data_IF_093026339250
#
_entry.id   IF_093026339250
#
_cell.length_a   1.000
_cell.length_b   1.000
_cell.length_c   1.000
_cell.angle_alpha   90.00
_cell.angle_beta   90.00
_cell.angle_gamma   90.00
#
_symmetry.space_group_name_H-M   'P 1'
#
loop_
_entity.id
_entity.type
_entity.pdbx_description
1 polymer ?
#
# COMPACT_ATOMS: atom_id res chain seq x y z
N UNK A 1 1.13 13.08 6.52
CA UNK A 1 1.22 13.09 5.00
C UNK A 1 1.68 12.00 4.79
N UNK A 2 1.15 11.32 3.37
CA UNK A 2 2.25 10.34 2.62
C UNK A 2 2.30 11.01 1.29
N UNK A 3 3.28 11.07 0.98
CA UNK A 3 3.81 11.42 -0.53
C UNK A 3 4.48 10.58 -1.59
N UNK A 4 3.40 10.74 -2.56
CA UNK A 4 4.26 9.93 -3.75
C UNK A 4 4.37 10.76 -4.97
N UNK A 5 5.97 10.66 -5.35
CA UNK A 5 6.55 11.49 -6.38
C UNK A 5 6.93 10.63 -7.47
N UNK A 6 6.57 9.81 -8.55
CA UNK A 6 7.25 8.98 -9.29
C UNK A 6 7.85 9.52 -10.04
N UNK A 7 7.64 11.20 -11.01
CA UNK A 7 9.16 12.09 -11.23
C UNK A 7 9.97 12.74 -10.70
N UNK A 8 10.02 12.85 -8.98
CA UNK A 8 10.76 13.16 -8.13
C UNK A 8 10.97 15.13 -8.29
N UNK A 9 9.60 15.04 -9.13
CA UNK A 9 9.67 16.90 -9.49
C UNK A 9 8.62 17.97 -8.81
N UNK A 10 8.16 17.12 -8.56
CA UNK A 10 6.54 18.30 -8.13
C UNK A 10 6.79 17.94 -6.06
N UNK A 11 6.26 17.02 -5.58
CA UNK A 11 6.50 17.16 -4.61
C UNK A 11 7.75 16.83 -3.47
N UNK A 12 9.16 16.54 -3.78
CA UNK A 12 10.44 16.74 -3.18
C UNK A 12 10.43 17.74 -2.71
N UNK A 13 10.01 19.12 -2.41
CA UNK A 13 9.89 20.03 -1.91
C UNK A 13 9.60 20.05 -0.54
N UNK A 14 8.45 19.32 -0.27
CA UNK A 14 8.08 19.11 1.06
C UNK A 14 8.99 18.44 1.61
N UNK A 15 9.97 17.95 1.44
CA UNK A 15 10.69 16.59 2.25
C UNK A 15 10.81 16.76 3.48
N UNK A 16 10.99 16.79 4.14
CA UNK A 16 11.23 17.13 5.91
C UNK A 16 10.41 18.25 6.52
N UNK A 17 9.14 18.01 6.56
CA UNK A 17 8.00 18.72 6.91
C UNK A 17 7.64 18.12 7.88
N UNK A 18 7.31 18.55 9.10
CA UNK A 18 6.90 17.62 10.44
C UNK A 18 5.34 16.61 10.50
N UNK A 19 4.78 16.74 9.20
CA UNK A 19 3.90 16.24 8.79
C UNK A 19 4.01 15.15 8.39
N UNK A 20 4.96 14.73 7.67
CA UNK A 20 5.55 13.63 6.85
C UNK A 20 5.36 12.16 7.85
N UNK A 21 4.80 11.26 8.01
CA UNK A 21 4.77 9.59 8.20
C UNK A 21 6.24 9.01 7.88
N UNK A 22 6.47 8.94 6.07
CA UNK A 22 7.58 8.69 5.49
C UNK A 22 8.08 10.08 4.43
N UNK A 23 9.69 9.66 4.11
CA UNK A 23 10.50 10.12 3.06
C UNK A 23 9.33 10.10 1.87
N UNK A 24 9.20 11.58 1.29
CA UNK A 24 8.85 11.10 -0.27
C UNK A 24 8.94 10.00 -0.83
N UNK A 25 7.94 9.35 -0.95
CA UNK A 25 8.39 8.44 -1.57
C UNK A 25 8.30 8.65 -3.58
N UNK A 26 9.42 7.52 -4.21
CA UNK A 26 9.72 8.12 -5.47
C UNK A 26 10.07 6.89 -5.97
N UNK A 27 9.94 5.60 -5.48
CA UNK A 27 10.41 4.38 -5.71
C UNK A 27 8.76 3.60 -5.77
N UNK A 28 8.61 3.25 -7.07
CA UNK A 28 7.18 2.56 -7.45
C UNK A 28 7.26 1.02 -6.29
N UNK A 29 7.77 0.79 -5.73
CA UNK A 29 7.84 -0.70 -5.03
C UNK A 29 7.14 0.20 -3.37
N UNK A 30 8.28 1.01 -3.10
CA UNK A 30 8.08 1.47 -1.96
C UNK A 30 6.38 2.28 -1.78
N UNK A 31 5.97 3.19 -2.92
CA UNK A 31 4.75 2.91 -3.66
C UNK A 31 3.57 2.09 -2.64
N UNK A 32 3.75 0.92 -3.21
CA UNK A 32 2.98 0.17 -3.70
C UNK A 32 2.76 -0.33 -1.80
N UNK A 33 3.80 -0.22 -1.30
CA UNK A 33 4.13 -0.73 -0.05
C UNK A 33 3.72 0.47 0.88
N UNK A 34 3.68 1.76 0.55
CA UNK A 34 3.01 2.69 1.40
C UNK A 34 1.30 2.60 1.33
N UNK A 35 0.65 2.16 0.50
CA UNK A 35 -0.16 2.09 -0.30
C UNK A 35 -0.83 0.87 0.68
N UNK A 36 -0.48 -0.41 0.90
CA UNK A 36 -0.31 -1.50 1.73
C UNK A 36 -0.54 -1.21 3.23
N UNK A 37 0.22 -0.79 3.66
CA UNK A 37 0.76 -0.34 5.16
C UNK A 37 -0.79 0.86 5.39
N UNK A 38 -1.03 1.76 4.39
CA UNK A 38 -2.08 2.21 4.41
C UNK A 38 -3.62 2.19 4.79
N UNK A 39 -3.99 0.38 3.67
CA UNK A 39 -5.18 -0.65 4.27
C UNK A 39 -4.61 -0.87 5.65
N UNK A 40 -3.34 -1.89 6.40
CA UNK A 40 -3.13 -2.26 7.38
C UNK A 40 -3.49 -2.00 8.43
N UNK A 41 -3.17 0.18 8.46
CA UNK A 41 -3.69 0.98 9.32
C UNK A 41 -4.90 1.39 9.18
N UNK A 42 -5.72 1.10 8.25
CA UNK A 42 -7.19 1.31 8.02
C UNK A 42 -7.50 0.40 9.44
N UNK A 43 -7.49 -0.68 8.43
CA UNK A 43 -7.87 -2.31 9.13
C UNK A 43 -7.70 -2.32 10.75
N UNK A 44 -6.57 -1.71 11.28
CA UNK A 44 -6.44 -1.33 12.83
C UNK A 44 -7.12 -0.57 13.33
N UNK A 45 -7.16 0.62 12.80
CA UNK A 45 -8.11 1.36 13.13
C UNK A 45 -9.54 1.23 13.60
N UNK A 46 -9.86 0.69 12.34
CA UNK A 46 -11.28 -0.07 12.81
C UNK A 46 -11.44 -0.99 13.61
N UNK A 47 -10.53 -1.89 13.78
CA UNK A 47 -10.53 -2.83 14.67
C UNK A 47 -10.22 -1.83 15.99
N UNK A 48 -9.94 -0.82 16.30
CA UNK A 48 -9.55 0.08 17.76
C UNK A 48 -10.96 0.87 17.83
N UNK A 49 -11.43 1.24 16.94
CA UNK A 49 -13.11 1.63 16.94
C UNK A 49 -13.77 0.68 17.53
N UNK A 50 -13.66 -0.27 16.78
CA UNK A 50 -14.76 -1.28 17.43
C UNK A 50 -14.55 -1.65 18.64
N UNK A 51 -13.59 -2.45 19.24
CA UNK A 51 -13.60 -2.44 20.39
C UNK A 51 -14.16 -1.22 21.33
N UNK A 52 -13.70 0.09 20.93
CA UNK A 52 -13.77 1.14 21.81
C UNK A 52 -15.67 1.38 21.63
N UNK A 53 -16.34 0.51 20.79
CA UNK A 53 -17.37 0.79 20.53
C UNK A 53 -17.91 2.25 19.80
N UNK A 54 -17.19 2.61 19.17
CA UNK A 54 -17.17 4.02 18.05
C UNK A 54 -17.21 3.99 16.59
N UNK A 55 -18.07 4.66 15.92
CA UNK A 55 -18.25 4.35 14.60
C UNK A 55 -17.31 4.98 13.85
N UNK A 56 -16.51 6.05 13.81
CA UNK A 56 -15.52 7.11 13.32
C UNK A 56 -13.94 7.75 13.80
N UNK A 57 -13.35 8.00 13.51
CA UNK A 57 -12.32 8.28 13.70
C UNK A 57 -12.43 10.06 15.05
N UNK A 58 -13.04 10.80 14.90
CA UNK A 58 -13.23 11.82 15.62
C UNK A 58 -14.19 11.03 16.86
N UNK A 59 -14.77 9.89 16.80
CA UNK A 59 -15.49 9.60 18.13
C UNK A 59 -14.75 8.63 18.88
N UNK A 60 -13.78 7.94 18.03
CA UNK A 60 -12.75 7.47 19.01
C UNK A 60 -11.25 8.90 19.69
N UNK A 61 -11.18 9.86 18.77
CA UNK A 61 -10.24 10.90 19.77
C UNK A 61 -10.91 11.34 20.38
N UNK A 62 -12.35 11.58 20.41
CA UNK A 62 -13.53 12.19 22.16
C UNK A 62 -13.55 11.70 23.08
N UNK A 63 -13.11 9.71 22.62
CA UNK A 63 -13.38 9.17 23.86
C UNK A 63 -11.80 9.14 24.18
N UNK A 64 -10.99 9.08 23.73
CA UNK A 64 -9.92 9.42 24.52
C UNK A 64 -9.25 10.37 25.10
N UNK A 65 -9.63 11.61 23.73
CA UNK A 65 -9.56 13.02 24.54
C UNK A 65 -10.05 13.24 26.18
N UNK A 66 -11.51 13.00 26.77
CA UNK A 66 -12.36 12.26 27.46
C UNK A 66 -11.65 11.99 28.48
N UNK A 67 -11.21 10.88 28.03
CA UNK A 67 -10.80 10.08 29.54
C UNK A 67 -9.29 10.23 29.78
N UNK A 68 -8.45 10.98 29.18
CA UNK A 68 -6.88 11.78 29.33
C UNK A 68 -7.33 13.29 30.01
N UNK A 69 -8.26 13.75 29.76
CA UNK A 69 -9.17 15.10 30.63
C UNK A 69 -9.33 14.73 31.77
N UNK A 70 -9.80 13.34 31.98
CA UNK A 70 -10.57 12.82 33.37
C UNK A 70 -9.54 12.61 34.11
N UNK A 71 -8.26 12.06 33.74
CA UNK A 71 -7.47 11.58 34.28
C UNK A 71 -7.51 9.85 34.52
N UNK A 72 -8.15 9.21 33.79
CA UNK A 72 -8.09 8.18 33.57
C UNK A 72 -7.69 7.32 32.60
N UNK A 73 -6.84 7.44 31.63
CA UNK A 73 -6.33 6.73 30.32
C UNK A 73 -6.65 5.73 30.23
N UNK A 74 -6.81 5.60 28.64
CA UNK A 74 -7.27 4.60 28.22
C UNK A 74 -6.58 3.54 27.93
N UNK A 75 -6.31 2.17 28.03
CA UNK A 75 -5.13 1.34 27.63
C UNK A 75 -5.66 0.71 26.43
N UNK A 76 -4.71 0.08 25.45
CA UNK A 76 -4.99 -0.31 23.93
C UNK A 76 -5.68 -1.73 24.43
N UNK A 77 -7.05 -1.85 23.47
CA UNK A 77 -8.02 -3.21 23.66
C UNK A 77 -7.35 -4.42 23.02
N UNK A 78 -6.51 -3.86 21.97
CA UNK A 78 -5.73 -4.97 20.92
C UNK A 78 -4.48 -5.31 21.31
N UNK A 79 -3.91 -4.38 22.22
CA UNK A 79 -2.35 -5.46 22.88
C UNK A 79 -2.41 -6.29 23.46
N UNK A 80 -1.65 -7.71 23.15
CA UNK A 80 -1.83 -8.86 23.72
C UNK A 80 -0.30 -8.77 24.10
N UNK A 81 -0.32 -8.99 25.44
CA UNK A 81 0.31 -9.10 26.38
C UNK A 81 1.33 -10.67 26.01
N UNK A 82 2.59 -10.15 26.00
CA UNK A 82 3.70 -11.66 25.64
C UNK A 82 4.21 -11.77 27.14
N UNK A 83 3.92 -11.15 28.10
CA UNK A 83 4.82 -11.47 29.56
C UNK A 83 3.81 -11.16 30.35
N UNK A 84 3.95 -11.65 31.62
CA UNK A 84 2.86 -11.25 32.93
C UNK A 84 2.91 -9.89 33.27
N UNK A 85 4.17 -9.18 33.21
CA UNK A 85 4.55 -8.17 33.79
C UNK A 85 4.48 -7.05 32.46
N UNK A 86 3.64 -6.97 31.55
CA UNK A 86 3.63 -5.85 30.03
C UNK A 86 2.33 -5.36 30.54
N UNK A 87 2.61 -4.25 30.75
CA UNK A 87 0.92 -3.17 30.47
C UNK A 87 1.19 -2.43 28.93
N UNK A 88 0.11 -2.77 28.99
CA UNK A 88 -0.78 -2.29 27.57
C UNK A 88 -0.91 -0.90 27.63
N UNK A 89 -0.30 -0.31 26.05
CA UNK A 89 0.04 1.33 25.68
C UNK A 89 -1.11 2.05 26.27
N UNK A 90 -0.92 2.94 26.41
CA UNK A 90 -2.12 4.11 27.11
C UNK A 90 -2.67 4.71 25.56
N UNK A 91 -3.72 4.76 25.02
CA UNK A 91 -4.39 5.08 23.57
C UNK A 91 -3.88 6.81 23.44
N UNK A 92 -3.77 6.98 22.47
CA UNK A 92 -3.27 8.26 22.31
C UNK A 92 -4.64 8.94 21.34
N UNK A 93 -4.84 10.02 20.99
CA UNK A 93 -5.53 10.56 19.45
C UNK A 93 -4.86 10.62 18.34
N UNK A 94 -5.58 9.63 17.41
CA UNK A 94 -5.12 9.48 16.05
C UNK A 94 -5.20 10.45 14.94
N UNK A 95 -4.43 10.90 14.57
CA UNK A 95 -4.46 11.90 13.44
C UNK A 95 -4.96 11.30 12.28
N UNK A 96 -5.44 12.58 10.99
CA UNK A 96 -6.09 12.06 10.13
C UNK A 96 -4.76 12.04 9.26
N UNK A 97 -4.70 10.62 7.96
CA UNK A 97 -3.72 10.85 7.42
C UNK A 97 -4.50 11.07 5.99
N UNK A 98 -3.43 11.36 5.08
CA UNK A 98 -3.71 12.05 3.57
C UNK A 98 -2.65 11.30 2.93
N UNK A 99 -2.72 10.79 2.25
CA UNK A 99 -2.26 9.81 1.13
C UNK A 99 -2.47 11.05 -0.19
N UNK A 100 -1.16 11.41 -0.81
CA UNK A 100 -1.22 12.24 -2.37
C UNK A 100 -0.24 11.42 -3.07
N UNK A 101 -0.71 11.27 -4.37
CA UNK A 101 -0.33 10.81 -5.39
C UNK A 101 -0.05 11.89 -6.48
N UNK A 102 0.87 12.42 -7.42
CA UNK A 102 0.97 13.21 -8.11
C UNK A 102 1.04 13.08 -9.30
N UNK A 103 1.49 11.58 -9.76
CA UNK A 103 1.03 11.03 -11.15
C UNK A 103 0.69 9.86 -10.98
N UNK A 104 -0.42 9.55 -11.29
CA UNK A 104 -1.40 8.28 -10.64
C UNK A 104 -1.23 7.25 -11.62
N UNK A 105 -0.84 8.29 -13.34
CA UNK A 105 -1.04 6.86 -14.22
C UNK A 105 0.59 6.16 -14.16
N UNK A 106 1.81 6.50 -13.87
CA UNK A 106 2.78 6.10 -13.96
C UNK A 106 2.83 4.90 -12.84
N UNK A 107 1.94 4.59 -11.79
CA UNK A 107 1.67 3.95 -11.31
C UNK A 107 0.78 2.68 -11.42
N UNK A 108 -0.69 3.32 -12.04
CA UNK A 108 -0.82 2.28 -12.87
C UNK A 108 -0.21 1.64 -14.32
N UNK A 109 0.47 2.05 -14.54
CA UNK A 109 1.51 1.65 -15.62
C UNK A 109 2.37 0.44 -15.61
N UNK A 110 3.06 0.79 -14.25
CA UNK A 110 4.20 0.20 -14.02
C UNK A 110 3.98 -1.32 -12.83
N UNK A 111 2.71 -0.62 -11.70
CA UNK A 111 2.51 -2.14 -10.83
C UNK A 111 0.72 -2.65 -11.34
N UNK A 112 0.57 -1.66 -11.99
CA UNK A 112 -1.13 -1.93 -12.32
C UNK A 112 -2.50 -2.30 -11.50
N UNK A 113 -2.66 -3.39 -11.28
CA UNK A 113 -4.00 -3.94 -11.07
C UNK A 113 -3.48 -3.89 -9.31
N UNK A 114 -2.74 -4.44 -8.80
CA UNK A 114 -2.39 -4.66 -7.52
C UNK A 114 -2.78 -2.95 -6.78
N UNK A 115 -2.07 -2.11 -7.98
CA UNK A 115 -2.34 -0.38 -7.17
C UNK A 115 -3.34 -0.35 -7.13
N UNK A 116 -4.55 -0.54 -8.32
CA UNK A 116 -5.70 -0.12 -8.62
C UNK A 116 -6.75 -0.77 -7.44
N UNK A 117 -6.61 -2.18 -7.16
CA UNK A 117 -7.12 -2.86 -6.07
C UNK A 117 -7.18 -2.23 -4.47
N UNK A 118 -5.69 -1.57 -3.79
CA UNK A 118 -5.35 -0.75 -2.61
C UNK A 118 -6.16 0.26 -2.73
N UNK A 119 -6.19 0.82 -4.13
CA UNK A 119 -6.65 2.06 -3.93
C UNK A 119 -8.09 2.38 -3.91
N UNK A 120 -8.86 1.45 -4.48
CA UNK A 120 -10.35 1.07 -4.34
C UNK A 120 -10.45 0.47 -3.09
N UNK A 121 -9.80 -0.51 -2.58
CA UNK A 121 -9.88 -0.93 -0.79
C UNK A 121 -9.94 0.18 0.09
N UNK A 122 -9.07 1.65 0.05
CA UNK A 122 -8.97 2.49 0.86
C UNK A 122 -9.83 3.49 0.66
N UNK A 123 -10.36 3.71 -0.88
CA UNK A 123 -11.31 4.68 -1.14
C UNK A 123 -12.47 4.21 -0.71
N UNK A 124 -12.97 2.99 -0.91
CA UNK A 124 -14.58 2.35 0.13
C UNK A 124 -14.31 2.48 1.34
N UNK A 125 -13.03 2.47 2.23
CA UNK A 125 -13.40 2.10 3.14
C UNK A 125 -12.62 3.35 4.57
N UNK A 126 -12.00 3.96 4.12
CA UNK A 126 -11.05 4.92 4.75
C UNK A 126 -11.27 5.81 5.53
N UNK A 127 -12.68 6.31 4.92
CA UNK A 127 -12.99 7.73 5.38
C UNK A 127 -13.51 7.50 6.80
N UNK A 128 -13.91 6.70 7.29
CA UNK A 128 -14.16 6.31 8.61
C UNK A 128 -13.47 5.98 9.24
N UNK A 129 -12.28 5.79 9.00
CA UNK A 129 -11.46 5.16 9.49
C UNK A 129 -9.99 7.11 9.48
N UNK A 130 -10.47 7.81 8.96
CA UNK A 130 -9.66 9.09 9.20
C UNK A 130 -8.60 9.19 7.83
N UNK A 131 -8.71 8.14 6.91
CA UNK A 131 -7.43 8.07 5.84
C UNK A 131 -8.05 7.96 4.21
N UNK A 132 -7.64 9.47 3.87
CA UNK A 132 -7.96 10.17 2.82
C UNK A 132 -6.86 10.02 1.56
N UNK A 133 -7.70 9.97 0.10
CA UNK A 133 -6.65 10.08 -1.33
C UNK A 133 -7.14 11.24 -1.88
N UNK A 134 -5.79 11.82 -1.73
CA UNK A 134 -5.51 12.52 -3.19
C UNK A 134 -5.15 12.30 -4.48
N UNK A 135 -5.61 11.51 -5.37
CA UNK A 135 -5.11 10.97 -6.59
C UNK A 135 -4.92 11.84 -7.93
N UNK A 136 -3.91 12.31 -8.49
CA UNK A 136 -3.74 13.46 -9.41
C UNK A 136 -3.02 12.62 -10.42
N UNK A 137 -3.11 12.91 -11.89
CA UNK A 137 -2.58 12.38 -13.27
C UNK A 137 -2.89 13.62 -14.19
N UNK A 138 -1.69 13.44 -15.19
CA UNK A 138 -1.24 14.30 -16.36
C UNK A 138 -1.90 13.75 -17.85
N UNK A 139 -2.54 12.55 -17.43
CA UNK A 139 -2.91 11.43 -18.37
C UNK A 139 -4.00 10.90 -18.00
N UNK A 140 -5.48 11.90 -18.34
CA UNK A 140 -6.67 11.30 -18.25
C UNK A 140 -7.01 10.36 -19.32
N UNK A 141 -6.25 8.58 -19.06
CA UNK A 141 -7.14 7.78 -20.31
C UNK A 141 -7.74 6.95 -19.28
N UNK A 142 -8.61 6.10 -20.42
CA UNK A 142 -9.60 5.06 -19.16
C UNK A 142 -8.67 3.91 -18.81
N UNK A 143 -7.43 3.66 -19.22
CA UNK A 143 -6.65 2.85 -18.48
C UNK A 143 -6.04 3.26 -17.24
N UNK A 144 -6.11 4.39 -16.89
CA UNK A 144 -5.67 5.23 -15.81
C UNK A 144 -6.99 5.60 -14.49
N UNK A 145 -8.00 6.29 -15.16
CA UNK A 145 -9.41 6.56 -14.52
C UNK A 145 -10.31 5.47 -14.73
N UNK A 146 -9.94 4.04 -14.20
CA UNK A 146 -10.90 2.77 -14.81
C UNK A 146 -12.75 2.98 -14.18
N UNK A 147 -13.80 1.99 -14.59
CA UNK A 147 -14.40 1.72 -14.23
C UNK A 147 -14.31 1.78 -12.30
N UNK A 148 -13.66 0.73 -11.82
CA UNK A 148 -13.45 0.57 -10.41
C UNK A 148 -12.89 1.95 -9.70
N UNK A 149 -11.65 2.88 -10.33
CA UNK A 149 -11.64 4.10 -9.61
C UNK A 149 -12.47 5.12 -9.70
N UNK A 150 -13.10 4.91 -10.58
CA UNK A 150 -14.88 6.13 -10.79
C UNK A 150 -15.76 5.44 -9.62
N UNK A 151 -15.53 4.38 -9.62
CA UNK A 151 -17.11 4.02 -8.80
C UNK A 151 -16.71 4.53 -7.41
N UNK A 152 -15.52 4.21 -6.66
CA UNK A 152 -14.96 4.67 -5.59
C UNK A 152 -14.82 5.76 -5.55
N UNK A 153 -14.12 6.87 -6.38
CA UNK A 153 -13.93 8.34 -6.03
C UNK A 153 -14.68 8.74 -6.59
N UNK A 154 -16.02 9.19 -5.75
CA UNK A 154 -16.87 10.16 -6.56
C UNK A 154 -16.57 11.35 -6.65
N UNK A 155 -15.99 12.23 -5.88
CA UNK A 155 -15.33 13.15 -6.02
C UNK A 155 -14.10 13.78 -6.98
N UNK A 156 -14.32 14.33 -7.98
CA UNK A 156 -13.23 14.83 -9.30
C UNK A 156 -13.34 16.21 -9.50
N UNK A 157 -12.15 16.36 -9.95
CA UNK A 157 -11.58 17.90 -10.36
C UNK A 157 -11.10 17.81 -12.01
N UNK A 158 -11.69 18.50 -12.61
CA UNK A 158 -10.55 18.75 -14.14
C UNK A 158 -10.46 19.98 -14.26
N UNK A 159 -9.38 19.96 -14.42
CA UNK A 159 -8.58 21.00 -14.82
C UNK A 159 -8.27 21.34 -16.45
N UNK A 160 -8.02 22.54 -17.52
CA UNK A 160 -8.27 22.44 -18.60
C UNK A 160 -7.50 21.09 -19.12
N UNK A 161 -8.44 20.66 -20.35
CA UNK A 161 -7.60 19.39 -20.73
C UNK A 161 -7.91 19.58 -22.71
N UNK A 162 -7.09 19.11 -23.17
CA UNK A 162 -7.15 19.14 -24.81
C UNK A 162 -8.14 19.09 -25.25
N UNK A 163 -8.86 17.54 -24.76
CA UNK A 163 -10.08 17.20 -25.42
C UNK A 163 -11.10 17.06 -24.70
N UNK A 164 -12.29 16.79 -25.47
CA UNK A 164 -13.88 16.61 -24.64
C UNK A 164 -13.80 14.74 -24.16
N UNK A 165 -13.09 14.30 -24.71
CA UNK A 165 -12.99 12.67 -24.64
C UNK A 165 -12.01 12.83 -23.27
N UNK A 166 -11.34 13.31 -22.68
CA UNK A 166 -10.56 13.56 -21.51
C UNK A 166 -10.98 13.85 -20.57
N UNK A 167 -12.48 15.32 -20.44
CA UNK A 167 -13.28 15.80 -19.84
C UNK A 167 -13.95 14.68 -19.26
N UNK A 168 -14.25 13.54 -20.50
CA UNK A 168 -15.72 12.27 -20.32
C UNK A 168 -15.07 11.56 -19.29
N UNK A 169 -13.41 11.07 -19.55
CA UNK A 169 -13.01 10.21 -19.15
C UNK A 169 -12.32 10.63 -17.71
N UNK A 170 -12.79 11.97 -17.09
CA UNK A 170 -12.64 12.13 -15.70
C UNK A 170 -13.93 12.15 -14.95
N UNK A 171 -14.81 13.45 -16.16
CA UNK A 171 -15.90 13.92 -15.10
C UNK A 171 -17.48 12.87 -15.58
N UNK A 172 -16.96 12.04 -16.34
CA UNK A 172 -18.44 11.07 -17.11
C UNK A 172 -19.06 12.62 -18.10
N UNK A 173 -18.70 14.06 -18.47
CA UNK A 173 -19.22 14.61 -19.10
C UNK A 173 -18.10 15.67 -19.99
N UNK A 174 -18.54 16.30 -21.07
CA UNK A 174 -17.71 17.97 -21.33
C UNK A 174 -17.81 18.95 -20.75
N UNK A 175 -16.89 19.67 -21.06
CA UNK A 175 -16.75 20.98 -20.36
C UNK A 175 -15.67 21.44 -19.96
N UNK A 176 -14.18 20.52 -19.49
CA UNK A 176 -13.30 20.72 -19.32
C UNK A 176 -12.13 21.00 -20.41
N UNK A 177 -12.61 20.75 -21.78
CA UNK A 177 -11.87 21.20 -23.05
C UNK A 177 -12.46 22.87 -22.78
N UNK A 178 -13.21 23.37 -22.73
CA UNK A 178 -13.12 24.54 -22.58
C UNK A 178 -13.16 25.72 -22.09
N UNK A 179 -12.44 25.33 -20.80
CA UNK A 179 -11.58 25.53 -19.40
C UNK A 179 -10.59 26.69 -20.10
N UNK A 180 -10.21 27.87 -19.18
CA UNK A 180 -9.40 28.79 -19.90
C UNK A 180 -8.06 28.77 -19.45
N UNK A 181 -8.05 27.60 -18.63
CA UNK A 181 -6.46 27.42 -17.70
C UNK A 181 -6.29 28.17 -16.72
N UNK A 182 -5.29 28.67 -16.31
CA UNK A 182 -4.55 28.92 -14.83
C UNK A 182 -5.13 28.93 -14.16
N UNK A 183 -6.18 27.72 -13.34
CA UNK A 183 -6.61 27.45 -12.13
C UNK A 183 -8.23 27.10 -12.75
N UNK A 184 -8.73 27.98 -14.00
CA UNK A 184 -9.75 27.38 -13.91
C UNK A 184 -10.19 25.97 -14.26
N UNK A 185 -11.14 25.33 -13.71
CA UNK A 185 -11.10 23.98 -13.12
C UNK A 185 -12.61 23.56 -13.09
N UNK A 186 -13.01 22.76 -13.31
CA UNK A 186 -14.84 22.35 -12.71
C UNK A 186 -14.85 20.68 -11.80
N UNK A 187 -15.46 21.11 -10.87
CA UNK A 187 -15.45 20.42 -9.38
C UNK A 187 -16.68 19.62 -9.61
N UNK A 188 -16.37 18.22 -9.57
CA UNK A 188 -17.97 17.06 -9.20
C UNK A 188 -18.11 17.10 -7.86
N UNK A 189 -18.85 17.41 -7.21
CA UNK A 189 -19.45 17.02 -5.45
C UNK A 189 -19.36 15.48 -6.27
N UNK A 190 -19.04 14.70 -4.50
CA UNK A 190 -19.89 13.28 -4.80
C UNK A 190 -21.43 13.87 -4.68
N UNK A 191 -22.35 12.69 -5.04
CA UNK A 191 -24.11 12.59 -5.50
C UNK A 191 -24.56 13.87 -6.15
N UNK A 192 -23.43 14.18 -6.94
CA UNK A 192 -24.31 15.18 -8.26
C UNK A 192 -23.98 14.70 -9.10
N UNK A 193 -24.76 15.04 -10.61
CA UNK A 193 -24.63 14.77 -11.92
C UNK A 193 -23.77 16.21 -12.11
N UNK A 194 -23.96 17.53 -12.10
CA UNK A 194 -23.56 18.83 -12.18
C UNK A 194 -22.52 19.50 -11.23
N UNK A 195 -21.07 19.58 -12.87
CA UNK A 195 -19.73 20.12 -11.98
C UNK A 195 -20.54 21.55 -11.42
N UNK A 196 -19.38 22.05 -10.70
CA UNK A 196 -19.02 23.27 -10.81
C UNK A 196 -17.91 23.91 -10.85
N UNK A 197 -18.21 25.08 -11.51
CA UNK A 197 -16.89 25.73 -12.00
C UNK A 197 -16.32 26.93 -10.57
N UNK A 198 -15.03 26.18 -10.52
CA UNK A 198 -14.04 26.41 -9.67
C UNK A 198 -13.30 27.91 -10.24
N UNK A 199 -12.26 28.55 -9.62
CA UNK A 199 -11.13 29.13 -10.26
C UNK A 199 -10.36 29.21 -9.08
N UNK A 200 -8.65 28.39 -9.24
CA UNK A 200 -7.66 28.08 -8.11
C UNK A 200 -6.46 29.46 -8.53
N UNK A 201 -6.81 29.97 -7.44
CA UNK A 201 -5.08 30.72 -7.02
C UNK A 201 -4.05 30.47 -7.97
N UNK A 202 -3.32 31.32 -8.31
CA UNK A 202 -1.73 31.08 -8.68
C UNK A 202 -1.03 30.86 -7.58
N UNK A 203 -0.27 29.86 -7.60
CA UNK A 203 0.79 29.80 -6.18
C UNK A 203 2.23 29.60 -6.92
N UNK A 204 2.80 30.76 -6.61
CA UNK A 204 4.33 30.62 -7.14
C UNK A 204 5.27 29.40 -6.44
N UNK A 205 6.84 29.19 -6.94
CA UNK A 205 7.67 28.42 -6.39
C UNK A 205 7.75 29.02 -4.96
N UNK A 206 8.24 30.69 -4.84
CA UNK A 206 8.46 31.00 -3.85
C UNK A 206 7.89 31.01 -2.57
N UNK A 207 6.17 30.99 -3.06
CA UNK A 207 5.67 30.96 -1.43
C UNK A 207 5.29 29.26 -1.43
N UNK A 208 5.41 28.40 -2.28
CA UNK A 208 5.55 26.88 -1.35
C UNK A 208 6.93 26.75 -0.71
N UNK A 209 7.72 26.99 -1.66
CA UNK A 209 9.38 27.05 -0.70
C UNK A 209 9.08 27.93 1.46
N UNK A 210 8.48 28.71 0.69
CA UNK A 210 8.13 29.84 1.78
C UNK A 210 7.08 28.92 3.33
N UNK A 211 6.19 28.60 2.75
CA UNK A 211 4.86 27.74 3.71
C UNK A 211 6.46 26.53 4.15
N UNK A 212 7.04 25.53 3.57
CA UNK A 212 7.60 24.71 3.73
C UNK A 212 8.44 24.72 4.69
N UNK A 213 9.70 25.82 4.16
CA UNK A 213 10.51 26.41 5.44
C UNK A 213 9.99 26.85 7.00
N UNK A 214 9.06 27.60 6.66
CA UNK A 214 7.97 28.33 7.76
C UNK A 214 7.62 26.74 8.60
N UNK A 215 7.08 25.85 7.95
CA UNK A 215 6.91 23.89 9.00
C UNK A 215 8.15 23.46 9.04
N UNK A 216 9.04 23.66 8.78
CA UNK A 216 10.19 22.98 9.08
C UNK A 216 11.03 23.54 9.95
N UNK A 217 10.54 24.69 10.51
CA UNK A 217 11.35 25.77 11.32
C UNK A 217 10.23 25.42 12.57
N UNK A 218 9.38 24.61 12.27
CA UNK A 218 8.49 24.00 13.63
C UNK A 218 8.78 22.56 14.44
N UNK A 219 9.11 21.55 13.16
CA UNK A 219 9.86 20.80 13.73
C UNK A 219 10.32 19.86 12.81
N UNK A 220 10.84 19.03 12.79
CA UNK A 220 10.84 17.60 12.38
C UNK A 220 9.63 16.19 12.22
N UNK A 221 10.27 16.04 11.00
CA UNK A 221 9.50 14.25 10.68
C UNK A 221 9.43 13.46 11.88
N UNK A 222 8.73 12.85 12.22
CA UNK A 222 8.77 11.43 13.02
C UNK A 222 8.36 10.35 12.07
N UNK A 223 9.36 9.67 11.47
CA UNK A 223 8.87 8.58 10.30
C UNK A 223 8.14 7.19 10.78
N UNK A 224 8.15 6.80 10.37
CA UNK A 224 7.39 5.48 10.44
C UNK A 224 8.35 4.47 9.68
N UNK A 225 9.09 4.10 9.62
CA UNK A 225 10.08 2.97 8.92
C UNK A 225 9.47 2.00 8.40
N UNK A 226 8.53 1.51 8.85
CA UNK A 226 7.50 -0.24 8.07
C UNK A 226 6.40 0.35 6.97
N UNK A 227 6.44 1.77 6.77
CA UNK A 227 5.52 2.09 5.66
C UNK A 227 6.74 1.64 4.07
N UNK A 228 7.49 2.09 4.40
CA UNK A 228 8.63 1.63 3.05
C UNK A 228 9.19 0.33 3.02
N UNK A 229 9.29 -0.42 4.33
CA UNK A 229 10.00 -1.69 4.02
C UNK A 229 8.94 -2.55 3.36
N UNK A 230 8.13 -2.67 3.45
CA UNK A 230 6.84 -3.67 3.27
C UNK A 230 6.65 -4.06 4.86
N UNK A 231 5.90 -4.81 4.50
CA UNK A 231 5.61 -5.68 5.93
C UNK A 231 6.07 -7.10 5.26
N UNK A 232 7.37 -7.30 6.19
CA UNK A 232 8.12 -8.68 6.07
C UNK A 232 7.12 -9.65 6.84
N UNK A 233 6.28 -9.99 5.68
CA UNK A 233 4.97 -10.98 6.43
C UNK A 233 4.36 -11.48 5.26
N UNK A 234 4.96 -12.74 4.85
CA UNK A 234 3.48 -13.65 3.90
C UNK A 234 2.13 -13.29 4.36
N UNK A 235 1.74 -12.40 3.59
CA UNK A 235 0.64 -11.83 3.49
C UNK A 235 -0.58 -12.82 2.29
N UNK A 236 -0.65 -13.57 3.04
CA UNK A 236 -1.96 -15.12 2.10
C UNK A 236 -3.31 -13.68 2.01
N UNK A 237 -2.72 -13.32 0.59
CA UNK A 237 -3.48 -12.71 -0.15
C UNK A 237 -3.69 -13.30 -1.33
N UNK A 238 -3.95 -15.55 -1.02
CA UNK A 238 -4.70 -15.86 -1.79
C UNK A 238 -6.02 -15.99 -1.99
N UNK A 239 -6.52 -15.04 -3.07
CA UNK A 239 -7.60 -15.37 -4.00
C UNK A 239 -7.42 -16.02 -5.68
N UNK A 240 -8.26 -16.57 -5.60
CA UNK A 240 -7.80 -17.51 -6.87
C UNK A 240 -8.04 -17.16 -8.19
N UNK A 241 -7.39 -17.50 -9.29
CA UNK A 241 -7.52 -16.92 -10.43
C UNK A 241 -6.70 -17.31 -11.52
N UNK A 242 -6.83 -18.34 -12.23
CA UNK A 242 -5.67 -19.19 -13.31
C UNK A 242 -5.15 -18.47 -14.17
N UNK A 243 -3.74 -18.57 -14.57
CA UNK A 243 -2.87 -18.63 -15.44
C UNK A 243 -2.42 -17.33 -16.12
N UNK A 244 -1.30 -17.63 -16.01
CA UNK A 244 -0.20 -16.07 -16.59
C UNK A 244 1.20 -16.59 -16.99
N UNK A 245 1.56 -17.50 -17.77
CA UNK A 245 3.03 -17.51 -17.68
C UNK A 245 4.00 -16.09 -17.89
N UNK A 246 4.61 -16.50 -16.82
CA UNK A 246 5.92 -14.67 -17.02
C UNK A 246 7.07 -15.07 -16.88
N UNK A 247 8.46 -14.91 -17.28
CA UNK A 247 9.86 -15.42 -17.43
C UNK A 247 10.46 -14.56 -15.91
N UNK A 248 11.35 -14.77 -15.61
CA UNK A 248 12.75 -13.98 -15.44
C UNK A 248 12.86 -13.30 -13.90
N UNK A 249 13.51 -13.95 -13.07
CA UNK A 249 13.80 -13.20 -11.90
C UNK A 249 14.92 -14.34 -11.12
N UNK A 250 16.24 -14.42 -11.05
CA UNK A 250 17.48 -14.89 -10.53
C UNK A 250 17.24 -14.45 -8.91
N UNK A 251 17.58 -15.94 -8.07
CA UNK A 251 17.75 -15.58 -6.50
C UNK A 251 17.30 -16.54 -6.00
N UNK A 252 16.83 -18.04 -6.26
CA UNK A 252 16.48 -19.16 -5.51
C UNK A 252 17.45 -19.86 -4.56
N UNK A 253 18.71 -19.17 -5.07
CA UNK A 253 20.08 -19.58 -4.19
C UNK A 253 20.29 -18.60 -2.97
N UNK A 254 19.56 -17.67 -3.07
CA UNK A 254 19.76 -16.89 -1.93
C UNK A 254 19.11 -16.90 -0.80
N UNK A 255 17.93 -18.03 -0.75
CA UNK A 255 17.04 -18.28 0.39
C UNK A 255 17.63 -18.38 1.79
N UNK A 256 18.07 -18.02 2.81
CA UNK A 256 18.82 -18.50 3.68
C UNK A 256 18.40 -19.90 4.56
N UNK A 257 17.22 -20.09 4.12
CA UNK A 257 16.63 -21.60 4.52
C UNK A 257 16.92 -23.02 3.37
N UNK A 258 17.34 -22.45 2.19
CA UNK A 258 17.72 -23.38 0.80
C UNK A 258 18.77 -24.61 1.62
N UNK A 259 20.14 -24.23 2.19
CA UNK A 259 20.51 -24.98 2.33
C UNK A 259 19.92 -26.32 3.44
N UNK A 260 19.28 -25.55 3.96
CA UNK A 260 18.70 -26.53 4.96
C UNK A 260 17.70 -27.54 4.40
N UNK A 261 17.06 -26.60 3.40
CA UNK A 261 15.61 -27.91 2.74
C UNK A 261 16.14 -28.91 1.96
N UNK A 262 17.87 -28.25 0.98
CA UNK A 262 18.17 -29.51 0.40
C UNK A 262 18.63 -30.11 1.03
N UNK A 263 19.38 -30.27 2.69
CA UNK A 263 19.89 -31.24 3.31
C UNK A 263 18.53 -32.14 4.00
N UNK A 264 18.20 -31.43 4.13
CA UNK A 264 16.54 -32.39 4.66
C UNK A 264 15.61 -33.30 3.28
N UNK A 265 15.80 -32.71 2.50
CA UNK A 265 14.87 -33.58 0.89
C UNK A 265 16.30 -34.73 0.46
N UNK A 266 17.31 -34.15 0.60
CA UNK A 266 18.76 -35.42 0.45
C UNK A 266 18.42 -36.47 1.44
N UNK A 267 18.29 -35.96 2.92
CA UNK A 267 18.60 -37.37 3.99
C UNK A 267 17.29 -38.08 3.68
N UNK A 268 16.05 -37.00 3.98
CA UNK A 268 14.78 -38.30 3.92
C UNK A 268 14.30 -38.72 2.65
N UNK A 269 15.15 -38.48 1.63
CA UNK A 269 14.47 -38.91 0.53
C UNK A 269 12.97 -38.65 -0.27
N UNK A 270 12.61 -37.04 0.67
CA UNK A 270 10.91 -36.86 0.47
C UNK A 270 11.27 -35.39 -0.42
N UNK A 271 10.76 -35.58 -2.19
CA UNK A 271 10.94 -34.22 -2.81
C UNK A 271 9.41 -33.92 -2.96
N UNK A 272 8.91 -33.24 -1.96
CA UNK A 272 7.83 -32.84 -1.69
C UNK A 272 7.30 -31.69 -0.86
N UNK A 273 6.63 -30.50 -1.63
CA UNK A 273 6.65 -29.22 -1.11
C UNK A 273 5.90 -29.28 0.57
N UNK A 274 5.11 -30.02 0.39
CA UNK A 274 4.53 -30.19 1.64
C UNK A 274 5.23 -31.06 3.01
N UNK A 275 6.43 -31.72 2.56
CA UNK A 275 7.22 -32.06 3.43
C UNK A 275 8.69 -31.30 3.58
N UNK A 276 8.74 -29.92 2.75
CA UNK A 276 9.85 -29.26 3.07
C UNK A 276 9.13 -27.72 4.01
N UNK A 277 7.14 -27.57 3.82
CA UNK A 277 6.77 -26.91 4.55
C UNK A 277 6.94 -27.44 5.91
N UNK A 278 6.35 -28.62 5.95
CA UNK A 278 6.36 -28.78 7.93
C UNK A 278 7.42 -29.04 8.62
N UNK A 279 9.01 -29.08 7.77
CA UNK A 279 9.71 -29.31 8.37
C UNK A 279 10.50 -27.94 8.75
N UNK A 280 10.47 -27.27 7.68
CA UNK A 280 11.10 -25.47 7.71
C UNK A 280 9.98 -24.77 8.34
N UNK A 281 8.90 -25.04 8.91
CA UNK A 281 7.54 -24.19 9.31
C UNK A 281 7.05 -22.96 8.28
N UNK A 282 7.57 -23.07 7.01
CA UNK A 282 7.59 -22.12 6.31
C UNK A 282 6.37 -22.28 5.03
N UNK A 283 5.46 -21.04 4.49
CA UNK A 283 4.40 -21.30 3.41
C UNK A 283 4.69 -21.86 2.32
N UNK A 284 3.38 -22.46 1.59
CA UNK A 284 3.71 -23.19 0.80
C UNK A 284 4.14 -23.19 -0.42
N UNK A 285 3.98 -21.59 -0.82
CA UNK A 285 4.62 -20.94 -2.36
C UNK A 285 6.72 -20.80 -1.61
N UNK A 286 6.92 -20.91 -0.85
CA UNK A 286 8.13 -20.83 -0.36
C UNK A 286 9.21 -22.06 -0.73
N UNK A 287 8.11 -22.99 0.20
CA UNK A 287 8.32 -24.54 -0.06
C UNK A 287 8.63 -25.19 -1.57
N UNK A 288 7.65 -24.72 -1.96
CA UNK A 288 7.03 -24.97 -3.56
C UNK A 288 8.46 -23.90 -4.72
N UNK A 289 8.94 -22.88 -4.41
CA UNK A 289 10.26 -22.14 -4.80
C UNK A 289 11.23 -22.88 -4.80
N UNK A 290 11.02 -23.43 -3.42
CA UNK A 290 12.57 -24.18 -2.90
C UNK A 290 12.99 -25.09 -4.07
N UNK A 291 11.91 -26.15 -4.11
CA UNK A 291 11.50 -27.24 -5.06
C UNK A 291 12.17 -26.87 -6.25
N UNK A 292 11.23 -26.09 -6.68
CA UNK A 292 11.59 -25.72 -8.16
C UNK A 292 12.91 -25.49 -8.52
N UNK A 293 13.82 -24.50 -7.52
CA UNK A 293 14.78 -24.55 -7.45
C UNK A 293 15.71 -25.83 -7.34
N UNK A 294 15.59 -26.80 -6.35
CA UNK A 294 16.37 -27.51 -6.66
C UNK A 294 16.03 -28.43 -7.59
N UNK A 295 15.36 -28.30 -8.55
CA UNK A 295 14.59 -29.32 -9.50
C UNK A 295 15.94 -28.90 -10.86
N UNK A 296 16.05 -27.22 -10.72
CA UNK A 296 16.93 -26.58 -11.75
C UNK A 296 18.19 -26.77 -11.14
N UNK A 297 18.21 -26.85 -10.35
CA UNK A 297 19.96 -27.57 -9.66
C UNK A 297 20.13 -28.78 -9.63
N UNK A 298 19.51 -29.56 -10.06
CA UNK A 298 19.29 -31.18 -10.16
C UNK A 298 19.70 -31.94 -9.04
N UNK A 299 19.51 -31.53 -7.70
CA UNK A 299 18.98 -32.51 -6.66
C UNK A 299 17.51 -33.00 -6.68
N UNK A 300 16.55 -32.95 -7.38
CA UNK A 300 15.91 -33.57 -7.71
C UNK A 300 15.11 -33.61 -8.91
N UNK A 301 14.15 -35.09 -10.00
CA UNK A 301 13.82 -35.07 -10.73
C UNK A 301 12.64 -33.47 -10.86
N UNK A 302 12.52 -33.35 -12.01
CA UNK A 302 11.72 -32.90 -12.37
C UNK A 302 9.98 -33.87 -12.42
N UNK A 303 8.46 -33.14 -11.76
CA UNK A 303 7.36 -33.78 -11.37
C UNK A 303 7.31 -34.91 -12.44
N UNK A 304 6.93 -35.87 -11.66
CA UNK A 304 6.18 -36.94 -12.33
C UNK A 304 5.08 -37.12 -12.94
N UNK A 305 4.18 -38.14 -14.48
CA UNK A 305 3.23 -37.77 -14.41
C UNK A 305 1.48 -38.11 -13.34
N UNK A 306 2.67 -38.83 -12.45
CA UNK A 306 1.76 -39.29 -10.67
C UNK A 306 1.82 -38.38 -9.53
N UNK A 307 2.63 -36.96 -10.17
CA UNK A 307 2.97 -36.36 -8.88
C UNK A 307 3.85 -36.07 -8.41
N UNK A 308 4.32 -37.06 -8.49
CA UNK A 308 6.13 -37.05 -7.60
C UNK A 308 7.70 -36.93 -8.04
N UNK A 309 8.14 -36.36 -7.21
CA UNK A 309 9.52 -35.97 -8.13
C UNK A 309 10.57 -37.10 -6.92
N UNK A 310 11.68 -37.65 -7.13
CA UNK A 310 12.41 -37.98 -6.95
C UNK A 310 13.72 -37.67 -6.88
N UNK A 311 14.47 -38.05 -5.42
CA UNK A 311 15.51 -37.53 -5.04
C UNK A 311 16.85 -38.12 -5.75
N UNK A 312 17.79 -36.98 -6.77
CA UNK A 312 18.79 -37.19 -7.67
C UNK A 312 19.87 -37.63 -6.73
N UNK A 313 19.93 -35.91 -6.10
CA UNK A 313 21.41 -36.11 -5.41
C UNK A 313 21.85 -36.96 -4.34
N UNK A 314 23.22 -37.27 -4.11
CA UNK A 314 23.88 -38.22 -2.98
C UNK A 314 23.23 -37.71 -1.74
N UNK A 315 22.71 -38.25 -0.58
CA UNK A 315 23.05 -37.89 0.77
C UNK A 315 24.03 -37.20 1.42
N UNK A 316 24.03 -36.94 2.53
CA UNK A 316 25.28 -35.84 3.35
C UNK A 316 25.81 -36.77 3.54
N UNK A 317 27.49 -36.87 2.94
CA UNK A 317 28.55 -37.65 3.89
C UNK A 317 28.45 -37.66 5.30
N UNK A 318 27.87 -38.69 5.92
CA UNK A 318 28.22 -39.07 7.60
C UNK A 318 29.90 -39.03 8.23
N UNK A 319 30.72 -38.05 8.34
CA UNK A 319 31.22 -38.64 9.29
C UNK A 319 31.39 -39.10 10.83
#
# INVERSE_FOLDING_TARGET
LIMIDPKMLELSIYEGIPHLLCPVVTDMKEAANALRWSVAEMERRYKLMSAMGVRNLAGFNRKVKDAIDAGTPLTDPLYKRQNMEDEAPLLKTLPTIVVIVDEFADMMMIVGKKVEELIARIAQKARAAGIHLILATQRPSVDVITGLIKANIPTRMAFQVSSKIDSRTILDQGGAEQLLGHGDMLYLPPGTGLPIRVHGAFVSDEEVHRVVDAWKLRGAPDYIEDILAGAGGDDGFSSGGEGGYGEGGEGSEEDALYDEAVRFVTESRRASISAVQRKLKIGYNRAARMIEAMEMAGVVTSMSTNGSREVIAPGPIRD
#
